data_IF_721824595234
#
_entry.id   IF_721824595234
#
_cell.length_a   1.000
_cell.length_b   1.000
_cell.length_c   1.000
_cell.angle_alpha   90.00
_cell.angle_beta   90.00
_cell.angle_gamma   90.00
#
_symmetry.space_group_name_H-M   'P 1'
#
loop_
_entity.id
_entity.type
_entity.pdbx_description
1 polymer ?
#
# COMPACT_ATOMS: atom_id res chain seq x y z
N UNK A 1 18.74 15.61 23.26
CA UNK A 1 19.54 14.87 22.22
C UNK A 1 19.09 13.93 22.17
N UNK A 2 17.93 13.15 21.65
CA UNK A 2 17.30 11.93 21.30
C UNK A 2 17.97 11.68 20.12
N UNK A 3 18.85 10.27 20.06
CA UNK A 3 19.31 9.59 18.86
C UNK A 3 17.91 8.87 18.32
N UNK A 4 17.72 9.24 16.99
CA UNK A 4 16.60 8.21 16.13
C UNK A 4 17.36 7.49 16.02
N UNK A 5 16.81 5.76 16.31
CA UNK A 5 17.16 4.74 15.83
C UNK A 5 16.45 4.86 14.59
N UNK A 6 17.00 3.90 13.59
CA UNK A 6 16.15 3.29 11.88
C UNK A 6 17.22 4.31 11.25
N UNK A 7 18.17 4.74 10.49
CA UNK A 7 18.91 4.32 9.36
C UNK A 7 19.20 3.12 9.16
N UNK A 8 18.33 2.10 8.92
CA UNK A 8 18.49 1.03 8.27
C UNK A 8 18.95 1.83 6.48
N UNK A 9 19.96 1.45 6.07
CA UNK A 9 20.00 2.06 4.71
C UNK A 9 19.39 1.91 3.84
N UNK A 10 18.52 2.64 3.05
CA UNK A 10 17.36 2.67 2.14
C UNK A 10 17.60 1.34 0.81
N UNK A 11 18.87 0.93 0.41
CA UNK A 11 19.25 -0.12 0.28
C UNK A 11 18.58 -1.21 0.53
N UNK A 12 18.41 -1.54 1.84
CA UNK A 12 17.64 -2.63 2.48
C UNK A 12 15.92 -3.04 2.49
N UNK A 13 15.34 -1.85 1.99
CA UNK A 13 13.85 -1.83 1.98
C UNK A 13 13.69 -2.86 1.20
N UNK A 14 13.93 -3.72 0.21
CA UNK A 14 13.53 -4.30 -0.67
C UNK A 14 13.61 -5.78 -0.33
N UNK A 15 14.67 -5.90 0.75
CA UNK A 15 15.16 -7.16 1.06
C UNK A 15 14.34 -7.75 1.68
N UNK A 16 13.30 -7.34 2.26
CA UNK A 16 12.40 -8.50 3.09
C UNK A 16 11.19 -8.80 2.37
N UNK A 17 10.89 -7.92 1.60
CA UNK A 17 9.63 -8.22 0.23
C UNK A 17 10.42 -9.20 -0.75
N UNK A 18 11.76 -9.45 -1.01
CA UNK A 18 12.12 -10.51 -2.21
C UNK A 18 12.31 -11.75 -1.18
N UNK A 19 12.86 -11.72 0.43
CA UNK A 19 12.63 -13.04 1.32
C UNK A 19 11.31 -13.28 1.33
N UNK A 20 10.03 -12.95 1.26
CA UNK A 20 8.27 -13.21 1.02
C UNK A 20 8.12 -13.40 -0.66
N UNK A 21 8.92 -13.21 -1.50
CA UNK A 21 8.49 -13.48 -2.72
C UNK A 21 9.66 -15.31 -2.54
N UNK A 22 10.50 -14.99 -2.38
CA UNK A 22 11.26 -16.46 -2.41
C UNK A 22 10.92 -17.46 -1.46
N UNK A 23 9.75 -17.19 -0.22
CA UNK A 23 9.42 -17.85 0.48
C UNK A 23 8.50 -18.40 -0.19
N UNK A 24 7.11 -17.63 -1.29
CA UNK A 24 6.06 -18.06 -1.80
C UNK A 24 6.24 -18.87 -3.00
N UNK A 25 7.48 -18.65 -4.04
CA UNK A 25 8.11 -19.60 -4.90
C UNK A 25 8.39 -21.17 -3.81
N UNK A 26 9.09 -21.10 -2.93
CA UNK A 26 9.42 -22.20 -2.83
C UNK A 26 8.02 -22.89 -1.74
N UNK A 27 7.02 -21.83 -1.43
CA UNK A 27 5.71 -22.96 -0.96
C UNK A 27 4.94 -23.48 -1.99
N UNK A 28 4.72 -22.60 -3.23
CA UNK A 28 4.11 -23.02 -4.77
C UNK A 28 4.98 -24.43 -5.30
N UNK A 29 6.50 -24.30 -4.90
CA UNK A 29 6.81 -25.54 -5.27
C UNK A 29 6.55 -27.07 -4.48
N UNK A 30 6.45 -26.84 -3.68
CA UNK A 30 6.10 -27.76 -2.41
C UNK A 30 4.75 -28.01 -2.93
N UNK A 31 3.88 -27.30 -2.55
CA UNK A 31 2.13 -27.16 -2.82
C UNK A 31 1.65 -27.95 -4.12
N UNK A 32 2.31 -27.30 -5.08
CA UNK A 32 2.46 -28.09 -6.74
C UNK A 32 2.86 -29.33 -6.79
N UNK A 33 4.01 -29.94 -6.01
CA UNK A 33 4.26 -31.41 -5.62
C UNK A 33 3.32 -32.12 -4.98
N UNK A 34 2.67 -31.74 -3.82
CA UNK A 34 1.62 -32.28 -2.94
C UNK A 34 0.22 -32.37 -3.24
N UNK A 35 -0.25 -31.51 -3.77
CA UNK A 35 -1.55 -31.54 -4.22
C UNK A 35 -1.55 -29.95 -5.19
N UNK A 36 -1.55 -31.30 -6.61
CA UNK A 36 -1.47 -30.57 -7.79
C UNK A 36 -2.98 -29.90 -8.53
N UNK A 37 -3.74 -30.64 -7.79
CA UNK A 37 -5.21 -29.70 -7.99
C UNK A 37 -4.75 -28.17 -7.59
N UNK A 38 -4.25 -27.81 -6.67
CA UNK A 38 -4.27 -26.84 -6.29
C UNK A 38 -3.05 -25.42 -6.74
N UNK A 39 -1.87 -26.55 -7.87
CA UNK A 39 -0.92 -25.70 -8.28
C UNK A 39 -0.88 -24.08 -8.98
N UNK A 40 -2.49 -23.93 -9.57
CA UNK A 40 -2.53 -23.10 -10.45
C UNK A 40 -2.92 -21.67 -9.83
N UNK A 41 -3.80 -22.25 -8.79
CA UNK A 41 -3.71 -21.12 -7.60
C UNK A 41 -2.85 -20.07 -6.69
N UNK A 42 -2.06 -21.57 -6.38
CA UNK A 42 -0.86 -21.08 -5.82
C UNK A 42 0.50 -20.09 -6.60
N UNK A 43 0.53 -20.90 -7.57
CA UNK A 43 0.96 -19.93 -8.56
C UNK A 43 0.82 -18.45 -9.01
N UNK A 44 -1.01 -18.46 -9.04
CA UNK A 44 -1.47 -17.04 -9.46
C UNK A 44 -1.20 -16.40 -7.72
N UNK A 45 -1.13 -16.70 -6.46
CA UNK A 45 -0.66 -16.65 -5.68
C UNK A 45 0.72 -15.93 -5.27
N UNK A 46 1.64 -16.84 -6.21
CA UNK A 46 3.21 -16.19 -6.14
C UNK A 46 3.06 -14.81 -6.96
N UNK A 47 2.40 -15.27 -8.05
CA UNK A 47 2.33 -13.91 -8.93
C UNK A 47 2.29 -12.86 -8.08
N UNK A 48 1.31 -12.52 -7.22
CA UNK A 48 0.98 -11.40 -6.78
C UNK A 48 1.28 -10.83 -5.95
N UNK A 49 2.26 -11.98 -4.83
CA UNK A 49 3.45 -11.32 -3.94
C UNK A 49 4.62 -10.66 -4.83
N UNK A 50 4.84 -11.28 -6.13
CA UNK A 50 6.17 -10.72 -6.67
C UNK A 50 5.00 -9.53 -7.55
N UNK A 51 4.18 -9.44 -7.92
CA UNK A 51 3.66 -8.05 -8.37
C UNK A 51 3.44 -6.86 -7.40
N UNK A 52 3.33 -6.80 -6.35
CA UNK A 52 3.63 -5.79 -5.14
C UNK A 52 4.59 -5.67 -4.79
N UNK A 53 5.61 -6.26 -4.78
CA UNK A 53 7.40 -6.29 -4.53
C UNK A 53 7.72 -5.54 -6.32
N UNK A 54 7.25 -6.03 -6.64
CA UNK A 54 7.60 -5.18 -8.85
C UNK A 54 7.29 -3.77 -8.63
N UNK A 55 6.34 -3.44 -8.00
CA UNK A 55 5.45 -2.32 -7.89
C UNK A 55 6.03 -1.59 -6.84
N UNK A 56 6.17 -1.82 -5.51
CA UNK A 56 6.73 -1.09 -4.85
C UNK A 56 8.11 -0.52 -5.25
N UNK A 57 9.26 -1.43 -5.40
CA UNK A 57 10.52 -0.95 -5.73
C UNK A 57 10.30 -0.32 -6.90
N UNK A 58 9.39 -0.38 -7.86
CA UNK A 58 8.93 0.76 -8.84
C UNK A 58 8.89 2.50 -8.45
N UNK A 59 7.87 2.05 -6.94
CA UNK A 59 7.51 3.52 -6.24
C UNK A 59 9.14 4.26 -5.49
N UNK A 60 9.69 2.83 -4.84
CA UNK A 60 10.82 3.41 -4.71
C UNK A 60 12.05 4.05 -5.82
N UNK A 61 12.22 3.24 -6.47
CA UNK A 61 13.01 4.24 -7.48
C UNK A 61 12.65 5.61 -8.19
N UNK A 62 11.62 5.46 -8.73
CA UNK A 62 10.90 7.01 -9.37
C UNK A 62 10.81 8.02 -7.60
N UNK A 63 10.86 7.80 -6.61
CA UNK A 63 10.76 8.36 -5.66
C UNK A 63 12.41 8.93 -5.36
N UNK A 64 13.30 8.05 -5.71
CA UNK A 64 14.70 8.29 -5.55
C UNK A 64 15.06 9.61 -6.40
N UNK A 65 14.36 9.65 -7.42
CA UNK A 65 14.86 10.37 -8.49
C UNK A 65 14.04 11.84 -8.54
N UNK A 66 12.59 11.41 -7.97
CA UNK A 66 11.98 12.89 -7.65
C UNK A 66 12.94 13.73 -6.55
N UNK A 67 13.15 12.64 -5.64
CA UNK A 67 13.74 13.22 -4.37
C UNK A 67 15.15 14.18 -4.83
N UNK A 68 15.70 13.88 -5.94
CA UNK A 68 16.99 14.17 -5.88
C UNK A 68 16.76 15.19 -6.73
N UNK A 69 15.75 15.52 -7.86
CA UNK A 69 15.42 16.35 -8.45
C UNK A 69 14.91 17.88 -7.70
N UNK A 70 14.10 17.53 -6.55
CA UNK A 70 13.73 18.54 -5.61
C UNK A 70 15.00 19.11 -4.26
N UNK A 71 15.93 18.13 -4.11
CA UNK A 71 16.97 18.26 -3.47
C UNK A 71 17.64 19.51 -4.40
N UNK A 72 18.36 19.18 -5.64
CA UNK A 72 18.98 20.05 -6.75
C UNK A 72 18.34 21.48 -6.60
N UNK A 73 16.55 21.81 -6.59
CA UNK A 73 16.39 22.94 -7.18
C UNK A 73 16.33 23.43 -5.29
N UNK A 74 16.15 22.43 -4.37
CA UNK A 74 15.88 23.36 -3.15
C UNK A 74 17.24 24.23 -2.43
N UNK A 75 18.38 23.73 -3.43
CA UNK A 75 19.99 24.39 -3.41
C UNK A 75 19.66 25.26 -3.73
N UNK A 76 19.05 26.07 -4.25
CA UNK A 76 18.67 27.51 -4.50
C UNK A 76 18.07 28.69 -4.12
N UNK A 77 18.00 28.18 -2.88
CA UNK A 77 16.98 28.33 -1.63
C UNK A 77 15.53 29.13 -2.09
N UNK A 78 15.15 28.18 -3.06
CA UNK A 78 13.42 28.30 -3.19
C UNK A 78 12.69 27.54 -1.67
N UNK A 79 11.55 28.42 -1.25
CA UNK A 79 10.91 27.78 -0.29
C UNK A 79 9.30 26.80 -1.02
N UNK A 80 9.33 27.19 -2.33
CA UNK A 80 8.63 26.45 -3.14
C UNK A 80 9.19 25.90 -4.42
N UNK A 81 8.84 24.81 -4.91
CA UNK A 81 9.30 24.13 -6.10
C UNK A 81 8.02 23.42 -7.07
N UNK A 82 8.11 24.06 -7.68
CA UNK A 82 7.04 23.91 -8.63
C UNK A 82 7.59 23.60 -9.92
N UNK A 83 8.15 22.54 -10.48
CA UNK A 83 8.47 21.50 -11.74
C UNK A 83 7.73 20.88 -12.60
N UNK A 84 8.34 20.70 -14.01
CA UNK A 84 7.68 19.50 -14.79
C UNK A 84 8.76 18.57 -13.96
N UNK A 85 7.50 16.77 -13.84
CA UNK A 85 8.42 15.96 -12.94
C UNK A 85 8.24 14.33 -13.69
N UNK A 86 8.30 13.88 -14.52
CA UNK A 86 7.31 12.79 -15.34
C UNK A 86 7.49 11.58 -13.85
N UNK A 87 8.99 11.84 -13.60
CA UNK A 87 9.24 10.71 -12.40
C UNK A 87 8.02 10.56 -11.29
N UNK A 88 7.40 11.71 -11.04
CA UNK A 88 6.67 12.09 -9.57
C UNK A 88 5.22 10.93 -10.19
N UNK A 89 5.12 11.94 -11.57
CA UNK A 89 3.65 10.78 -12.24
C UNK A 89 4.01 9.57 -12.20
N UNK A 90 4.94 8.74 -12.89
CA UNK A 90 5.07 7.57 -12.89
C UNK A 90 5.19 6.84 -11.54
N UNK A 91 6.04 7.20 -10.45
CA UNK A 91 5.71 6.76 -9.07
C UNK A 91 4.35 7.02 -8.59
N UNK A 92 3.45 7.62 -8.91
CA UNK A 92 2.11 7.59 -8.33
C UNK A 92 1.00 6.86 -9.27
N UNK A 93 1.60 6.43 -10.76
CA UNK A 93 1.26 5.74 -11.37
C UNK A 93 1.30 3.94 -10.59
N UNK A 94 2.29 3.64 -10.36
CA UNK A 94 3.02 2.42 -9.46
C UNK A 94 2.58 2.66 -8.37
N UNK A 95 1.72 3.55 -7.56
CA UNK A 95 1.60 3.63 -5.84
C UNK A 95 0.24 3.09 -6.59
N UNK A 96 -0.69 3.50 -7.62
CA UNK A 96 -1.95 3.30 -7.87
C UNK A 96 -1.67 1.59 -7.87
N UNK A 97 -0.97 1.40 -9.02
CA UNK A 97 -1.12 -0.32 -9.29
C UNK A 97 -0.68 -1.62 -8.18
N UNK A 98 0.04 -0.62 -7.28
CA UNK A 98 0.09 -1.50 -5.82
C UNK A 98 -1.02 -1.54 -5.37
N UNK A 99 -1.28 -0.70 -5.02
CA UNK A 99 -2.40 -0.14 -4.18
C UNK A 99 -3.97 -1.08 -4.62
N UNK A 100 -3.98 -1.46 -6.09
CA UNK A 100 -4.93 -2.16 -6.65
C UNK A 100 -4.81 -3.42 -6.56
N UNK A 101 -3.26 -4.18 -6.85
CA UNK A 101 -3.03 -5.29 -6.53
C UNK A 101 -3.36 -5.82 -5.39
N UNK A 102 -2.76 -5.07 -4.30
CA UNK A 102 -3.01 -5.61 -2.87
C UNK A 102 -4.47 -5.55 -2.80
N UNK A 103 -5.55 -4.46 -2.99
CA UNK A 103 -6.81 -5.09 -2.43
C UNK A 103 -7.59 -6.33 -3.52
N UNK A 104 -7.22 -6.32 -5.01
CA UNK A 104 -7.75 -7.38 -5.64
C UNK A 104 -6.56 -9.14 -5.26
N UNK A 105 -5.70 -8.88 -4.73
CA UNK A 105 -4.75 -9.87 -3.91
C UNK A 105 -5.62 -10.87 -2.24
N UNK A 106 -6.20 -9.57 -2.06
CA UNK A 106 -7.05 -9.91 -0.61
C UNK A 106 -8.27 -10.56 -1.30
N UNK A 107 -8.55 -10.24 -1.86
CA UNK A 107 -10.17 -10.19 -2.54
C UNK A 107 -9.78 -11.99 -3.11
N UNK A 108 -8.93 -12.04 -3.81
CA UNK A 108 -8.55 -13.22 -3.57
C UNK A 108 -8.32 -14.16 -2.76
N UNK A 109 -7.70 -14.03 -1.50
CA UNK A 109 -7.52 -14.76 -0.41
C UNK A 109 -8.57 -16.04 -0.27
N UNK A 110 -9.98 -15.58 -0.57
CA UNK A 110 -11.26 -16.28 -0.80
C UNK A 110 -11.17 -17.34 -1.30
N UNK A 111 -10.43 -17.38 -2.91
CA UNK A 111 -9.88 -18.44 -3.88
C UNK A 111 -8.61 -18.94 -3.36
N UNK A 112 -7.99 -19.04 -2.53
CA UNK A 112 -6.66 -19.48 -2.63
C UNK A 112 -7.19 -20.40 -0.92
N UNK A 113 -7.90 -20.06 -0.12
CA UNK A 113 -8.38 -20.47 1.31
C UNK A 113 -9.85 -21.29 0.73
N UNK A 114 -10.67 -21.24 -0.21
CA UNK A 114 -11.72 -22.26 -0.72
C UNK A 114 -11.44 -23.13 -0.09
N UNK A 115 -10.40 -24.47 -0.40
CA UNK A 115 -10.06 -25.77 -0.14
C UNK A 115 -9.96 -25.80 1.05
N UNK A 116 -10.20 -25.08 2.23
CA UNK A 116 -10.16 -25.30 3.69
C UNK A 116 -11.23 -25.13 4.64
N UNK A 117 -11.99 -24.10 3.89
CA UNK A 117 -13.96 -23.98 3.96
C UNK A 117 -14.65 -25.16 4.51
N UNK A 118 -15.07 -25.64 5.30
CA UNK A 118 -16.37 -26.12 4.83
C UNK A 118 -17.37 -25.94 4.73
N UNK A 119 -17.59 -24.67 4.72
CA UNK A 119 -18.79 -23.38 4.30
C UNK A 119 -18.84 -23.48 2.89
N UNK A 120 -19.91 -24.09 1.60
CA UNK A 120 -19.85 -23.59 0.71
C UNK A 120 -19.54 -22.59 -0.32
N UNK A 121 -18.76 -22.72 -1.38
CA UNK A 121 -18.00 -21.22 -2.05
C UNK A 121 -18.46 -20.54 -2.16
N UNK A 122 -19.91 -20.42 -3.07
CA UNK A 122 -20.54 -19.76 -3.35
C UNK A 122 -21.31 -19.14 -1.93
N UNK A 123 -20.87 -19.40 -0.86
CA UNK A 123 -21.48 -18.40 0.87
C UNK A 123 -20.45 -17.48 0.85
N UNK A 124 -19.30 -18.26 0.73
CA UNK A 124 -17.84 -17.05 1.33
C UNK A 124 -18.10 -15.92 0.77
N UNK A 125 -17.59 -14.45 0.94
CA UNK A 125 -17.58 -13.43 0.65
C UNK A 125 -16.89 -13.50 -0.37
N UNK A 126 -16.70 -12.25 -1.52
CA UNK A 126 -16.12 -12.03 -2.13
C UNK A 126 -15.22 -11.01 -2.52
N UNK A 127 -15.32 -10.62 -0.72
CA UNK A 127 -14.83 -9.03 -0.49
C UNK A 127 -14.19 -9.35 0.57
N UNK A 128 -12.95 -9.22 0.77
CA UNK A 128 -12.11 -9.00 2.52
C UNK A 128 -12.85 -8.04 3.13
N UNK A 129 -13.52 -6.88 2.57
CA UNK A 129 -14.05 -5.89 3.52
C UNK A 129 -15.38 -6.60 3.74
N UNK A 130 -15.93 -7.31 3.58
CA UNK A 130 -17.37 -8.41 3.69
C UNK A 130 -17.04 -9.81 4.17
N UNK A 131 -16.04 -10.16 4.38
CA UNK A 131 -15.10 -11.05 5.68
C UNK A 131 -15.27 -10.61 6.73
N UNK A 132 -14.50 -9.30 6.93
CA UNK A 132 -14.34 -8.74 8.06
C UNK A 132 -15.60 -8.13 8.70
N UNK A 133 -16.65 -8.07 8.15
CA UNK A 133 -18.32 -8.20 8.75
C UNK A 133 -18.68 -9.18 9.42
N UNK A 134 -18.39 -10.06 9.16
CA UNK A 134 -19.02 -11.65 9.57
C UNK A 134 -17.98 -11.99 10.57
N UNK A 135 -17.62 -13.12 10.68
CA UNK A 135 -17.20 -14.35 11.52
C UNK A 135 -16.61 -15.56 10.99
N UNK A 136 -15.79 -15.71 11.49
CA UNK A 136 -14.67 -16.81 10.86
C UNK A 136 -13.52 -16.95 11.86
N UNK A 137 -13.48 -18.54 11.46
CA UNK A 137 -12.34 -19.39 12.50
C UNK A 137 -11.23 -19.80 11.68
N UNK A 138 -11.16 -18.70 10.88
CA UNK A 138 -9.69 -18.82 9.86
C UNK A 138 -8.39 -17.80 10.19
N UNK A 139 -7.60 -18.58 10.63
CA UNK A 139 -6.43 -17.58 11.19
C UNK A 139 -6.06 -16.27 10.23
N UNK A 140 -6.24 -16.75 8.89
CA UNK A 140 -5.42 -15.60 8.08
C UNK A 140 -6.72 -14.39 8.14
N UNK A 141 -7.88 -14.66 8.18
CA UNK A 141 -8.70 -13.87 8.12
C UNK A 141 -9.12 -12.57 9.55
N UNK A 142 -8.93 -14.04 10.74
CA UNK A 142 -8.18 -13.33 12.28
C UNK A 142 -6.84 -12.44 12.35
N UNK A 143 -5.83 -12.52 11.35
CA UNK A 143 -5.00 -11.89 11.64
C UNK A 143 -4.80 -10.45 10.79
N UNK A 144 -5.70 -10.57 9.42
CA UNK A 144 -5.94 -9.77 8.75
C UNK A 144 -7.14 -8.66 9.44
N UNK A 145 -8.06 -8.68 9.80
CA UNK A 145 -8.94 -8.35 11.08
C UNK A 145 -8.09 -7.41 11.56
N UNK A 146 -6.97 -7.57 12.37
CA UNK A 146 -5.62 -7.50 13.57
C UNK A 146 -4.53 -6.15 13.13
N UNK A 147 -4.68 -6.20 11.57
CA UNK A 147 -3.92 -5.34 11.09
C UNK A 147 -4.26 -3.99 10.56
N UNK A 148 -4.12 -2.74 11.35
CA UNK A 148 -4.60 -1.53 10.83
C UNK A 148 -4.66 -0.77 9.45
N UNK A 149 -3.23 -1.40 8.94
CA UNK A 149 -2.93 -1.47 7.69
C UNK A 149 -4.04 -1.70 6.25
N UNK A 150 -4.54 -2.59 6.52
CA UNK A 150 -6.02 -3.10 5.67
C UNK A 150 -6.97 -1.62 5.37
N UNK A 151 -7.62 -1.39 7.00
CA UNK A 151 -8.63 -0.72 6.65
C UNK A 151 -8.05 0.95 6.34
N UNK A 152 -6.93 1.28 6.17
CA UNK A 152 -6.26 2.22 5.31
C UNK A 152 -5.98 1.95 3.77
N UNK A 153 -5.83 0.86 3.47
CA UNK A 153 -5.25 0.67 2.12
C UNK A 153 -6.74 0.76 1.66
N UNK A 154 -7.83 -0.10 2.56
CA UNK A 154 -9.17 -0.15 1.80
C UNK A 154 -9.51 1.18 0.92
N UNK A 155 -9.28 2.26 2.59
CA UNK A 155 -10.23 3.64 1.95
C UNK A 155 -9.41 4.26 1.11
N UNK A 156 -7.99 4.59 1.08
CA UNK A 156 -7.23 4.79 0.21
C UNK A 156 -7.20 4.06 -1.07
N UNK A 157 -7.46 3.07 -1.62
CA UNK A 157 -8.00 2.49 -2.70
C UNK A 157 -9.40 3.13 -3.04
N UNK A 158 -10.20 3.07 -2.64
CA UNK A 158 -11.60 3.92 -2.34
C UNK A 158 -11.67 5.03 -3.31
N UNK A 159 -10.78 5.80 -2.24
CA UNK A 159 -10.67 6.80 -3.00
C UNK A 159 -10.19 7.47 -4.24
N UNK A 160 -9.03 6.57 -4.37
CA UNK A 160 -8.48 6.44 -6.00
C UNK A 160 -9.02 6.42 -6.64
N UNK A 161 -10.07 5.49 -6.40
CA UNK A 161 -10.84 4.32 -8.03
C UNK A 161 -12.29 5.51 -8.10
N UNK A 162 -13.19 6.04 -6.89
CA UNK A 162 -14.15 6.70 -6.83
C UNK A 162 -14.33 8.34 -6.75
N UNK A 163 -13.52 8.62 -6.15
CA UNK A 163 -13.12 10.07 -5.57
C UNK A 163 -12.42 10.95 -6.51
N UNK A 164 -11.38 10.62 -6.06
CA UNK A 164 -9.85 11.65 -6.64
C UNK A 164 -9.02 10.24 -7.48
N UNK A 165 -9.01 10.52 -8.31
CA UNK A 165 -8.05 9.74 -9.39
C UNK A 165 -6.76 10.03 -9.61
N UNK A 166 -5.35 9.71 -9.56
CA UNK A 166 -4.60 9.93 -9.58
C UNK A 166 -4.31 10.39 -11.26
N UNK A 167 -5.17 11.52 -11.48
CA UNK A 167 -5.45 12.18 -12.61
C UNK A 167 -3.98 13.48 -12.29
N UNK A 168 -2.86 12.69 -12.33
CA UNK A 168 -1.75 13.44 -11.72
C UNK A 168 -1.20 14.74 -13.29
N UNK A 169 -1.24 15.82 -12.96
CA UNK A 169 -0.07 16.71 -13.87
C UNK A 169 1.26 16.04 -14.10
N UNK A 170 1.52 17.09 -15.45
CA UNK A 170 3.10 16.05 -15.66
C UNK A 170 4.06 17.16 -14.41
N UNK A 171 3.13 18.07 -13.68
CA UNK A 171 4.30 18.66 -12.85
C UNK A 171 4.10 18.49 -11.15
N UNK A 172 4.96 18.33 -10.53
CA UNK A 172 4.70 18.18 -8.88
C UNK A 172 5.00 19.62 -8.40
N UNK A 173 4.52 19.69 -7.08
CA UNK A 173 4.80 21.14 -6.33
C UNK A 173 5.07 20.23 -4.60
N UNK A 174 6.46 20.70 -4.70
CA UNK A 174 7.20 20.45 -3.20
C UNK A 174 7.19 21.47 -2.90
N UNK A 175 7.09 21.85 -1.02
CA UNK A 175 7.12 22.56 -0.02
C UNK A 175 7.94 22.62 0.75
N UNK A 176 8.53 23.71 1.28
CA UNK A 176 9.25 23.89 2.17
C UNK A 176 8.43 23.07 3.36
N UNK A 177 9.20 22.40 4.63
CA UNK A 177 8.25 22.03 5.90
C UNK A 177 8.53 23.48 6.81
N UNK A 178 7.16 24.13 7.17
CA UNK A 178 7.11 25.14 7.69
C UNK A 178 6.49 26.39 6.89
N UNK A 179 6.77 26.66 5.53
CA UNK A 179 6.31 27.69 4.68
C UNK A 179 4.80 27.68 4.57
N UNK A 180 4.51 28.53 4.52
CA UNK A 180 3.12 28.92 4.55
C UNK A 180 2.69 29.41 3.52
N UNK A 181 2.25 28.22 2.73
CA UNK A 181 1.77 28.20 1.17
C UNK A 181 0.21 28.51 0.84
N UNK A 182 -0.54 29.20 2.26
CA UNK A 182 -2.00 29.14 1.72
C UNK A 182 -2.47 30.20 0.74
N UNK A 183 -1.82 31.68 0.80
CA UNK A 183 -1.62 32.56 -0.37
C UNK A 183 -1.31 31.82 -1.44
N UNK A 184 -0.43 30.79 -1.78
CA UNK A 184 -0.10 30.56 -3.04
C UNK A 184 -0.90 29.18 -3.62
N UNK A 185 -1.60 28.71 -2.61
CA UNK A 185 -2.46 27.21 -3.50
C UNK A 185 -3.99 27.94 -3.64
N UNK A 186 -3.98 28.78 -2.77
CA UNK A 186 -5.48 29.51 -2.90
C UNK A 186 -6.83 28.63 -3.07
N UNK A 187 -7.69 29.12 -4.11
CA UNK A 187 -8.88 27.98 -4.83
C UNK A 187 -8.46 26.95 -5.69
N UNK A 188 -7.47 26.81 -6.05
CA UNK A 188 -7.19 26.01 -6.75
C UNK A 188 -6.16 24.63 -6.55
N UNK A 189 -6.76 24.28 -5.04
CA UNK A 189 -5.86 23.12 -4.41
C UNK A 189 -6.39 21.86 -5.20
N UNK A 190 -7.51 21.76 -5.65
CA UNK A 190 -7.83 20.31 -5.77
C UNK A 190 -7.01 20.02 -7.70
N UNK A 191 -6.66 21.36 -8.44
CA UNK A 191 -6.07 21.43 -9.75
C UNK A 191 -4.12 20.79 -9.21
N UNK A 192 -3.91 21.27 -8.29
CA UNK A 192 -2.44 20.83 -8.01
C UNK A 192 -2.24 20.45 -6.48
N UNK A 193 -2.84 19.87 -5.69
CA UNK A 193 -2.62 18.73 -4.58
C UNK A 193 -3.47 17.61 -5.21
N UNK A 194 -2.41 16.61 -5.95
CA UNK A 194 -2.42 15.49 -5.58
C UNK A 194 -2.78 14.70 -4.45
N UNK A 195 -3.48 13.97 -4.21
CA UNK A 195 -3.60 13.38 -2.30
C UNK A 195 -2.51 12.83 -1.69
N UNK A 196 -1.17 12.99 -2.59
CA UNK A 196 0.34 12.73 -1.93
C UNK A 196 0.75 13.90 -2.05
N UNK A 197 1.20 14.57 -1.12
CA UNK A 197 1.84 16.18 -1.03
C UNK A 197 3.48 15.80 -0.67
N UNK A 198 4.36 16.23 -1.53
CA UNK A 198 5.57 16.51 -0.95
C UNK A 198 6.01 17.82 -0.29
N UNK A 199 7.07 17.27 0.08
CA UNK A 199 7.35 18.47 1.18
C UNK A 199 9.04 17.82 1.53
N UNK A 200 9.74 19.00 1.67
CA UNK A 200 11.11 19.42 1.77
C UNK A 200 12.09 20.10 2.84
N UNK A 201 13.36 20.06 3.22
CA UNK A 201 13.18 20.47 4.64
C UNK A 201 15.10 20.14 4.02
N UNK A 202 16.02 21.54 4.61
CA UNK A 202 17.46 21.33 4.67
C UNK A 202 17.81 20.20 6.09
N UNK A 203 19.10 19.12 5.69
CA UNK A 203 19.37 18.83 6.54
C UNK A 203 20.76 18.64 6.64
N UNK A 204 21.19 19.20 7.93
CA UNK A 204 22.79 19.64 7.82
C UNK A 204 23.54 21.37 7.07
N UNK A 205 24.39 20.86 6.46
CA UNK A 205 24.76 21.98 5.57
C UNK A 205 24.44 21.70 4.15
N UNK A 206 24.53 21.40 3.81
CA UNK A 206 24.71 20.53 2.04
C UNK A 206 23.29 19.45 1.69
N UNK A 207 22.65 18.99 2.99
CA UNK A 207 21.54 18.04 2.39
C UNK A 207 20.10 18.15 2.40
N UNK A 208 19.35 17.31 1.94
CA UNK A 208 18.00 18.00 1.75
C UNK A 208 17.20 16.64 2.39
N UNK A 209 16.08 16.45 3.17
CA UNK A 209 15.21 15.61 3.48
C UNK A 209 13.87 15.46 2.16
N UNK A 210 13.27 15.08 1.68
CA UNK A 210 12.09 14.98 0.55
C UNK A 210 11.38 14.15 1.48
N UNK A 211 10.20 14.27 2.04
CA UNK A 211 8.82 13.43 2.22
C UNK A 211 7.63 13.63 1.46
N UNK A 212 7.16 12.51 0.90
CA UNK A 212 5.51 12.66 -0.25
C UNK A 212 4.72 11.78 1.13
N UNK A 213 3.90 12.44 1.89
CA UNK A 213 2.68 12.05 2.82
C UNK A 213 1.42 12.18 2.08
N UNK A 214 0.98 11.23 2.51
CA UNK A 214 -0.41 10.56 2.38
C UNK A 214 -1.59 11.32 3.19
N UNK A 215 -3.08 11.39 2.76
CA UNK A 215 -3.80 11.94 4.28
C UNK A 215 -3.92 10.94 5.06
N UNK A 216 -4.15 11.24 6.41
CA UNK A 216 -4.23 10.77 7.16
C UNK A 216 -5.43 10.09 7.62
N UNK A 217 -6.42 11.07 7.36
CA UNK A 217 -8.35 11.01 7.21
C UNK A 217 -8.24 10.87 6.02
N UNK A 218 -8.76 9.56 5.25
CA UNK A 218 -9.82 10.04 4.02
C UNK A 218 -10.81 10.04 3.81
N UNK A 219 -11.73 8.97 4.96
CA UNK A 219 -13.58 9.05 5.12
C UNK A 219 -13.80 9.67 6.02
N UNK A 220 -14.97 10.05 6.74
CA UNK A 220 -15.66 10.53 8.04
C UNK A 220 -16.34 9.70 8.06
N UNK A 221 -16.27 9.12 9.16
CA UNK A 221 -17.25 7.77 9.22
C UNK A 221 -18.25 8.00 10.37
N UNK A 222 -19.73 8.93 9.82
CA UNK A 222 -20.38 9.04 10.73
C UNK A 222 -21.96 8.64 10.64
N UNK A 223 -22.50 8.21 11.33
CA UNK A 223 -24.05 7.50 11.41
C UNK A 223 -24.61 6.27 10.05
N UNK A 224 -23.07 5.51 9.59
CA UNK A 224 -23.32 4.97 9.17
C UNK A 224 -22.98 5.03 7.86
N UNK A 225 -22.74 6.19 7.01
CA UNK A 225 -22.20 7.03 6.04
C UNK A 225 -20.76 6.99 6.21
N UNK A 226 -19.82 7.04 4.66
CA UNK A 226 -18.97 7.05 4.48
C UNK A 226 -18.92 8.46 3.58
N UNK A 227 -18.12 9.49 4.05
CA UNK A 227 -18.09 10.88 3.02
C UNK A 227 -16.51 10.73 3.14
N UNK A 228 -16.18 11.34 1.80
CA UNK A 228 -15.30 11.76 1.70
C UNK A 228 -14.49 12.84 2.58
N UNK A 229 -13.78 12.75 3.26
CA UNK A 229 -13.15 13.70 4.30
C UNK A 229 -12.61 15.02 4.11
N UNK A 230 -12.20 16.21 4.61
CA UNK A 230 -11.39 16.96 4.45
C UNK A 230 -9.88 16.31 4.25
N UNK A 231 -8.88 16.32 3.62
CA UNK A 231 -7.58 15.32 3.81
C UNK A 231 -6.39 16.38 4.84
N UNK A 232 -6.08 15.86 5.84
CA UNK A 232 -5.22 15.73 6.54
C UNK A 232 -3.64 15.73 6.52
N UNK A 233 -2.92 15.87 7.37
CA UNK A 233 -1.64 15.57 7.20
C UNK A 233 -0.50 15.51 8.14
N UNK A 234 -1.21 15.33 8.87
CA UNK A 234 -0.71 15.97 10.66
C UNK A 234 -0.14 14.93 10.99
N UNK A 235 -0.27 13.70 11.17
CA UNK A 235 0.61 12.19 11.10
C UNK A 235 1.75 11.78 10.45
N UNK A 236 1.91 13.05 9.52
CA UNK A 236 3.08 12.84 8.33
C UNK A 236 3.34 11.16 7.62
N UNK A 237 2.05 10.71 7.21
CA UNK A 237 1.74 9.28 6.49
C UNK A 237 3.01 9.19 5.41
N UNK A 238 3.98 8.29 5.54
CA UNK A 238 5.12 9.06 4.40
C UNK A 238 4.67 7.45 3.77
N UNK A 239 4.78 8.21 1.84
CA UNK A 239 4.19 6.93 0.69
C UNK A 239 5.37 5.72 1.33
N UNK A 240 6.44 5.80 1.16
CA UNK A 240 6.82 4.79 0.69
C UNK A 240 6.76 3.72 1.54
N UNK A 241 6.69 4.14 3.19
CA UNK A 241 6.41 3.17 4.39
C UNK A 241 5.06 2.68 4.43
N UNK A 242 4.01 3.62 3.93
CA UNK A 242 2.52 3.17 3.45
C UNK A 242 2.66 2.19 2.14
N UNK A 243 3.02 2.26 1.42
CA UNK A 243 3.32 1.34 0.03
C UNK A 243 4.20 0.16 0.34
N UNK A 244 5.37 -0.13 1.19
CA UNK A 244 5.95 -0.80 1.75
C UNK A 244 4.70 -1.85 2.56
N UNK A 245 4.20 -1.08 3.49
CA UNK A 245 3.50 -1.89 4.51
C UNK A 245 2.12 -2.69 4.17
N UNK A 246 1.61 -2.08 3.12
CA UNK A 246 0.78 -2.22 1.71
C UNK A 246 1.23 -4.39 1.30
N UNK A 247 2.60 -3.79 0.08
CA UNK A 247 2.86 -5.05 -0.17
C UNK A 247 3.79 -5.39 0.87
N UNK A 248 3.75 -5.72 2.11
CA UNK A 248 4.65 -6.87 3.34
C UNK A 248 3.68 -7.36 3.90
N UNK A 249 2.83 -6.92 3.91
CA UNK A 249 1.36 -7.14 4.97
C UNK A 249 0.01 -7.97 4.43
N UNK A 250 0.38 -7.47 2.72
CA UNK A 250 -0.68 -8.38 2.08
C UNK A 250 0.49 -9.70 1.25
N UNK A 251 1.21 -9.59 1.38
CA UNK A 251 2.32 -10.14 0.76
C UNK A 251 2.18 -11.45 2.00
N UNK A 252 2.21 -11.33 3.30
CA UNK A 252 2.40 -12.25 4.46
C UNK A 252 0.70 -12.81 4.60
N UNK A 253 -0.07 -12.42 3.99
CA UNK A 253 -1.67 -12.55 4.22
C UNK A 253 -1.66 -13.76 3.42
N UNK A 254 -1.11 -13.32 1.91
CA UNK A 254 -1.07 -14.77 0.89
C UNK A 254 -0.42 -15.90 1.48
N UNK A 255 0.99 -15.68 2.04
CA UNK A 255 1.91 -16.27 2.64
C UNK A 255 1.53 -17.40 3.36
N UNK A 256 0.39 -16.93 4.55
CA UNK A 256 -0.13 -17.26 5.95
C UNK A 256 -1.43 -18.04 4.90
N UNK A 257 -2.17 -17.98 4.18
CA UNK A 257 -2.87 -18.55 3.13
C UNK A 257 -2.80 -19.98 2.75
N UNK A 258 -1.25 -19.59 1.68
CA UNK A 258 -0.87 -20.83 1.04
C UNK A 258 -0.43 -21.89 2.06
N UNK A 259 0.03 -21.50 3.22
CA UNK A 259 0.62 -22.23 4.43
C UNK A 259 -0.52 -22.74 5.11
N UNK A 260 -1.56 -22.15 5.59
CA UNK A 260 -2.98 -22.31 5.64
C UNK A 260 -3.52 -24.14 5.03
N UNK A 261 -3.35 -23.77 3.47
CA UNK A 261 -3.97 -24.66 2.54
C UNK A 261 -2.85 -26.37 2.72
N UNK A 262 -1.80 -25.99 2.58
CA UNK A 262 -0.29 -26.57 2.69
C UNK A 262 -0.80 -27.30 4.32
N UNK A 263 -0.90 -26.73 5.23
CA UNK A 263 -0.91 -27.61 6.37
C UNK A 263 -2.46 -27.71 6.99
N UNK A 264 -3.40 -27.51 6.11
CA UNK A 264 -5.36 -28.12 6.60
C UNK A 264 -5.10 -29.28 5.73
N UNK A 265 -5.63 -30.35 5.89
CA UNK A 265 -6.01 -30.92 4.78
C UNK A 265 -6.85 -31.45 4.55
N UNK A 266 -7.75 -31.20 5.45
CA UNK A 266 -9.95 -31.19 5.86
C UNK A 266 -10.07 -29.60 5.40
N UNK A 267 -11.59 -29.67 5.48
CA UNK A 267 -12.33 -28.76 5.27
C UNK A 267 -12.68 -28.65 6.95
N UNK A 268 -12.45 -27.43 7.39
CA UNK A 268 -12.48 -27.21 9.19
C UNK A 268 -12.90 -26.14 9.00
N UNK A 269 -12.33 -25.06 8.38
CA UNK A 269 -12.77 -23.11 8.88
C UNK A 269 -14.41 -22.69 8.01
N UNK A 270 -14.85 -22.38 9.03
CA UNK A 270 -16.33 -21.94 8.92
C UNK A 270 -16.32 -20.35 8.58
N UNK A 271 -17.28 -20.21 7.83
CA UNK A 271 -17.92 -18.70 7.78
C UNK A 271 -19.21 -18.31 8.20
N UNK A 272 -19.26 -17.37 8.77
CA UNK A 272 -21.21 -16.57 9.14
C UNK A 272 -21.22 -15.52 9.15
N UNK A 273 -22.05 -14.78 8.64
CA UNK A 273 -22.48 -13.46 8.45
C UNK A 273 -23.13 -13.01 9.61
N UNK A 274 -23.15 -12.05 10.42
CA UNK A 274 -23.78 -11.17 11.31
C UNK A 274 -25.27 -10.85 10.69
#
# INVERSE_FOLDING_TARGET
MSEYPHTKKLDNLGSELDKLAEEARSLVIKLSEQRKEYAPKACLAEWHIRGLNYHYKRVFEYYRRFAAEVSSRASTGAGLIWMYSPDFQIMLFEVYALVNLARITLDNLRDYLSPVFSTPYEQLPKSVNDFMKGTTDCPVYEWINNQDVFEYLIDFRNCLVHYRSFATSDNALAIEEGADVSDLIGENEYVFAPMARAFFRKVGENGFSVNVYLPDTIFERTDGSKRLAKFTYEERWNLLSQCRAFAQDTSIAVLLALKTVFDTPERVFTYSRR
#
